data_IF_462968179431
#
_entry.id   IF_462968179431
#
_cell.length_a   1.000
_cell.length_b   1.000
_cell.length_c   1.000
_cell.angle_alpha   90.00
_cell.angle_beta   90.00
_cell.angle_gamma   90.00
#
_symmetry.space_group_name_H-M   'P 1'
#
loop_
_entity.id
_entity.type
_entity.pdbx_description
1 polymer ?
#
# COMPACT_ATOMS: atom_id res chain seq x y z
N UNK A 1 -27.37 -14.74 -4.00
CA UNK A 1 -26.20 -14.41 -3.84
C UNK A 1 -25.82 -13.69 -5.45
N UNK A 2 -25.69 -12.90 -5.88
CA UNK A 2 -24.49 -12.77 -7.27
C UNK A 2 -23.14 -12.88 -7.09
N UNK A 3 -22.24 -13.37 -7.99
CA UNK A 3 -20.76 -13.30 -7.84
C UNK A 3 -20.58 -11.60 -7.18
N UNK A 4 -21.21 -10.76 -7.40
CA UNK A 4 -20.33 -9.65 -7.15
C UNK A 4 -20.48 -9.54 -5.88
N UNK A 5 -21.71 -9.98 -5.08
CA UNK A 5 -21.59 -9.84 -3.97
C UNK A 5 -20.52 -10.57 -3.09
N UNK A 6 -20.12 -11.83 -3.84
CA UNK A 6 -19.01 -12.36 -3.27
C UNK A 6 -17.57 -12.28 -3.20
N UNK A 7 -17.68 -11.61 -4.70
CA UNK A 7 -16.08 -10.56 -4.66
C UNK A 7 -16.31 -9.84 -3.63
N UNK A 8 -17.10 -8.80 -3.33
CA UNK A 8 -16.80 -7.55 -2.29
C UNK A 8 -16.82 -8.23 -0.94
N UNK A 9 -17.39 -9.22 -0.50
CA UNK A 9 -17.31 -10.18 0.97
C UNK A 9 -16.08 -10.78 1.44
N UNK A 10 -15.25 -11.36 -0.05
CA UNK A 10 -13.80 -11.96 -0.41
C UNK A 10 -12.90 -10.50 0.05
N UNK A 11 -13.22 -9.44 -0.30
CA UNK A 11 -12.20 -8.28 -0.30
C UNK A 11 -12.32 -7.86 1.05
N UNK A 12 -13.66 -7.71 0.99
CA UNK A 12 -13.63 -7.09 3.31
C UNK A 12 -12.86 -8.56 4.17
N UNK A 13 -13.23 -9.49 3.68
CA UNK A 13 -12.46 -10.16 4.37
C UNK A 13 -10.60 -10.03 4.18
N UNK A 14 -9.92 -9.90 3.11
CA UNK A 14 -8.75 -9.86 2.65
C UNK A 14 -8.00 -8.57 3.16
N UNK A 15 -8.71 -7.70 2.92
CA UNK A 15 -8.38 -5.80 3.55
C UNK A 15 -9.51 -5.39 4.42
N UNK A 16 -9.41 -5.91 5.39
CA UNK A 16 -10.14 -5.36 6.36
C UNK A 16 -9.88 -3.93 6.73
N UNK A 17 -11.05 -3.00 7.16
CA UNK A 17 -10.95 -1.80 7.51
C UNK A 17 -9.90 -1.45 8.45
N UNK A 18 -8.98 -0.50 8.78
CA UNK A 18 -8.45 -0.70 9.72
C UNK A 18 -7.90 1.25 9.12
N UNK A 19 -8.44 2.19 10.30
CA UNK A 19 -7.95 3.36 10.67
C UNK A 19 -6.85 4.02 10.01
N UNK A 20 -6.39 3.64 11.08
CA UNK A 20 -4.72 3.65 11.23
C UNK A 20 -3.97 2.75 10.08
N UNK A 21 -4.51 2.89 8.85
CA UNK A 21 -3.48 1.57 7.94
C UNK A 21 -2.92 2.75 7.22
N UNK A 22 -1.39 2.34 6.82
CA UNK A 22 -0.80 2.62 5.61
C UNK A 22 -0.63 1.99 4.58
N UNK A 23 -0.20 2.10 3.37
CA UNK A 23 0.18 1.51 2.47
C UNK A 23 1.63 1.83 1.73
N UNK A 24 2.59 0.74 1.74
CA UNK A 24 3.85 0.99 1.74
C UNK A 24 4.25 0.01 0.28
N UNK A 25 4.60 0.09 -0.90
CA UNK A 25 5.06 -0.83 -2.07
C UNK A 25 7.01 -0.57 -2.19
N UNK A 26 7.47 -1.56 -2.17
CA UNK A 26 8.52 -2.01 -1.31
C UNK A 26 9.33 -2.56 -2.79
N UNK A 27 10.68 -2.43 -2.85
CA UNK A 27 11.62 -3.04 -4.12
C UNK A 27 12.72 -3.74 -3.31
N UNK A 28 13.00 -4.90 -3.55
CA UNK A 28 14.92 -5.28 -3.46
C UNK A 28 14.81 -6.62 -4.38
N UNK A 29 16.46 -6.83 -4.39
CA UNK A 29 17.14 -7.85 -5.03
C UNK A 29 16.00 -8.88 -5.42
N UNK A 30 15.82 -9.35 -5.95
CA UNK A 30 15.21 -11.02 -5.73
C UNK A 30 15.60 -11.99 -4.96
N UNK A 31 17.04 -12.10 -4.64
CA UNK A 31 17.54 -13.19 -4.13
C UNK A 31 17.48 -12.82 -2.39
N UNK A 32 17.00 -11.56 -2.12
CA UNK A 32 17.51 -10.70 -0.62
C UNK A 32 16.22 -10.93 -0.05
N UNK A 33 15.25 -11.65 -1.19
CA UNK A 33 13.84 -10.78 -0.35
C UNK A 33 13.63 -11.88 0.68
N UNK A 34 13.22 -11.81 1.82
CA UNK A 34 13.06 -12.79 3.44
C UNK A 34 11.90 -12.04 4.37
N UNK A 35 10.48 -12.60 4.03
CA UNK A 35 9.52 -11.98 4.72
C UNK A 35 9.71 -11.85 6.12
N UNK A 36 10.01 -12.45 6.79
CA UNK A 36 10.56 -12.53 8.16
C UNK A 36 11.28 -11.30 8.61
N UNK A 37 12.69 -10.81 7.58
CA UNK A 37 13.18 -9.86 7.90
C UNK A 37 12.16 -8.26 7.50
N UNK A 38 12.19 -8.40 6.61
CA UNK A 38 10.19 -7.03 6.38
C UNK A 38 9.64 -7.24 7.95
N UNK A 39 9.19 -8.49 8.12
CA UNK A 39 8.11 -8.53 9.58
C UNK A 39 8.61 -7.42 10.14
N UNK A 40 9.88 -7.97 10.93
CA UNK A 40 10.63 -7.66 12.12
C UNK A 40 11.12 -6.19 11.70
N UNK A 41 11.49 -5.37 10.52
CA UNK A 41 11.67 -4.13 9.90
C UNK A 41 10.25 -3.19 10.49
N UNK A 42 9.33 -3.99 10.15
CA UNK A 42 8.13 -3.49 10.24
C UNK A 42 7.56 -2.56 12.15
N UNK A 43 8.23 -4.72 12.65
CA UNK A 43 7.89 -4.16 14.49
C UNK A 43 8.89 -3.49 14.72
N UNK A 44 10.10 -3.16 14.82
CA UNK A 44 11.09 -2.13 15.09
C UNK A 44 10.62 -0.88 14.92
N UNK A 45 9.63 -0.06 14.50
CA UNK A 45 8.79 1.00 14.16
C UNK A 45 7.84 0.57 14.94
N UNK A 46 7.54 0.01 15.85
CA UNK A 46 5.97 -0.18 16.60
C UNK A 46 4.93 -0.33 15.71
N UNK A 47 5.01 -1.26 14.31
CA UNK A 47 3.99 -1.19 13.59
C UNK A 47 3.79 -2.27 13.22
N UNK A 48 2.70 -3.19 13.07
CA UNK A 48 2.01 -4.65 12.59
C UNK A 48 2.03 -4.66 11.04
N UNK A 49 2.14 -5.38 10.74
CA UNK A 49 2.33 -6.19 8.94
C UNK A 49 0.14 -6.55 9.34
N UNK A 50 -0.56 -6.27 8.48
CA UNK A 50 -1.70 -5.93 7.98
C UNK A 50 -1.95 -7.07 7.22
N UNK A 51 -0.90 -6.96 6.04
CA UNK A 51 -1.08 -7.55 4.47
C UNK A 51 0.20 -7.15 4.15
N UNK A 52 0.51 -8.73 2.93
CA UNK A 52 2.13 -8.53 2.64
C UNK A 52 1.87 -9.13 1.44
N UNK A 53 1.30 -9.08 0.17
CA UNK A 53 1.22 -8.99 -0.72
C UNK A 53 2.63 -8.98 -2.12
N UNK A 54 3.35 -10.24 -2.67
CA UNK A 54 4.08 -9.82 -4.07
C UNK A 54 3.67 -9.97 -5.12
N UNK A 55 4.16 -8.81 -5.92
CA UNK A 55 3.83 -7.96 -7.07
C UNK A 55 4.21 -8.00 -7.75
N UNK A 56 3.54 -7.95 -9.06
CA UNK A 56 4.69 -8.01 -10.42
C UNK A 56 5.12 -6.39 -10.43
N UNK A 57 6.02 -6.02 -11.15
CA UNK A 57 6.74 -4.26 -11.48
C UNK A 57 5.74 -3.55 -12.32
N UNK A 58 4.83 -4.97 -13.08
CA UNK A 58 4.10 -4.22 -14.53
C UNK A 58 2.54 -4.23 -13.68
N UNK A 59 2.61 -3.22 -13.59
CA UNK A 59 0.72 -2.88 -12.97
C UNK A 59 -0.02 -2.30 -14.39
N UNK A 60 -0.79 -2.99 -14.93
CA UNK A 60 -1.43 -2.73 -16.07
C UNK A 60 -2.29 -1.43 -16.01
N UNK A 61 -2.00 -0.34 -16.77
CA UNK A 61 -2.96 0.68 -16.75
C UNK A 61 -4.17 0.14 -17.23
N UNK A 62 -5.32 0.29 -16.49
CA UNK A 62 -6.38 0.09 -16.67
C UNK A 62 -6.96 1.46 -15.88
N UNK A 63 -7.64 2.56 -15.65
CA UNK A 63 -8.48 3.69 -15.78
C UNK A 63 -8.92 3.74 -14.66
N UNK A 64 -9.00 2.52 -13.52
CA UNK A 64 -9.76 2.25 -12.79
C UNK A 64 -9.84 1.70 -11.64
N UNK A 65 -8.23 1.65 -11.47
CA UNK A 65 -7.46 0.61 -10.72
C UNK A 65 -6.69 2.24 -9.45
N UNK A 66 -6.15 1.84 -8.41
CA UNK A 66 -5.37 2.75 -6.93
C UNK A 66 -4.23 3.25 -8.48
N UNK A 67 -3.85 4.70 -8.07
CA UNK A 67 -2.63 5.25 -8.60
C UNK A 67 -1.58 5.05 -7.83
N UNK A 68 -0.76 3.75 -8.50
CA UNK A 68 0.58 3.15 -7.92
C UNK A 68 1.58 3.72 -9.33
N UNK A 69 2.41 4.66 -8.97
CA UNK A 69 3.13 5.12 -9.82
C UNK A 69 4.22 3.71 -10.47
N UNK A 70 3.93 4.20 -11.77
CA UNK A 70 4.74 3.26 -12.90
C UNK A 70 6.38 3.39 -12.43
N UNK A 71 6.91 2.77 -11.90
CA UNK A 71 8.33 2.36 -11.33
C UNK A 71 9.20 1.78 -12.42
N UNK A 72 10.08 3.01 -12.75
CA UNK A 72 11.08 2.50 -13.77
C UNK A 72 11.39 1.48 -13.28
N UNK A 73 11.33 -0.05 -14.44
CA UNK A 73 11.83 -0.93 -14.66
C UNK A 73 13.30 -0.76 -15.13
N UNK A 74 14.38 0.19 -14.16
CA UNK A 74 15.56 -0.02 -14.52
C UNK A 74 16.16 -1.29 -15.07
N UNK A 75 16.53 -1.88 -16.18
CA UNK A 75 16.81 -3.04 -16.74
C UNK A 75 18.06 -2.79 -16.16
N UNK A 76 18.27 -2.95 -14.92
CA UNK A 76 19.57 -3.41 -13.91
C UNK A 76 19.58 -4.74 -14.36
N UNK A 77 20.59 -5.39 -15.26
CA UNK A 77 20.84 -6.96 -15.00
C UNK A 77 20.08 -7.67 -13.77
N UNK A 78 19.44 -7.22 -12.59
CA UNK A 78 19.34 -7.90 -11.40
C UNK A 78 17.86 -7.98 -11.07
N UNK A 79 17.53 -8.97 -11.25
CA UNK A 79 15.50 -9.52 -11.01
C UNK A 79 15.35 -8.53 -10.05
N UNK A 80 14.33 -7.80 -9.77
CA UNK A 80 13.66 -7.26 -8.49
C UNK A 80 12.36 -8.05 -8.27
N UNK A 81 12.00 -8.51 -6.72
CA UNK A 81 11.13 -8.20 -5.97
C UNK A 81 10.41 -7.23 -5.83
N UNK A 82 8.71 -6.94 -5.88
CA UNK A 82 7.97 -5.99 -5.46
C UNK A 82 6.99 -6.02 -4.51
N UNK A 83 7.20 -5.50 -3.21
CA UNK A 83 5.70 -5.87 -2.14
C UNK A 83 5.19 -4.94 -2.19
N UNK A 84 3.69 -5.38 -1.87
CA UNK A 84 2.72 -4.53 -1.29
C UNK A 84 2.51 -4.69 -0.37
N UNK A 85 2.45 -3.93 0.93
CA UNK A 85 2.83 -3.95 2.04
C UNK A 85 1.26 -3.01 3.09
N UNK A 86 0.64 -3.72 3.81
CA UNK A 86 -0.24 -2.64 4.70
C UNK A 86 0.32 -2.76 6.22
N UNK A 87 0.24 -1.98 6.79
CA UNK A 87 0.86 -1.46 8.11
C UNK A 87 0.01 -0.89 8.95
N UNK A 88 0.20 -1.17 10.23
CA UNK A 88 -0.83 -1.15 11.15
C UNK A 88 -0.41 0.77 11.82
N UNK A 89 -0.16 1.84 10.90
CA UNK A 89 0.53 2.72 11.40
C UNK A 89 0.24 3.82 10.85
N UNK A 90 -0.30 5.08 10.64
CA UNK A 90 -0.67 6.31 10.13
C UNK A 90 0.71 6.72 9.53
N UNK A 91 1.22 6.74 9.82
CA UNK A 91 2.87 8.00 9.46
C UNK A 91 3.91 6.54 8.98
N UNK A 92 4.16 6.77 7.72
CA UNK A 92 4.74 5.95 6.72
C UNK A 92 6.47 6.13 6.83
N UNK A 93 6.88 7.23 7.57
CA UNK A 93 8.19 7.78 7.77
C UNK A 93 8.85 6.82 8.40
N UNK A 94 8.53 6.47 9.57
CA UNK A 94 9.53 5.77 10.25
C UNK A 94 9.58 4.51 9.46
N UNK A 95 8.51 3.55 9.58
CA UNK A 95 8.84 2.47 8.48
C UNK A 95 9.38 2.55 7.25
N UNK A 96 9.44 3.32 6.61
CA UNK A 96 10.46 3.56 5.05
C UNK A 96 11.81 3.47 5.47
N UNK A 97 12.65 4.54 7.10
CA UNK A 97 13.56 4.31 7.25
C UNK A 97 13.80 2.83 7.81
N UNK A 98 12.98 2.40 8.72
CA UNK A 98 13.77 0.87 9.04
C UNK A 98 13.90 0.12 7.31
N UNK A 99 12.40 -0.39 6.90
CA UNK A 99 12.87 -1.10 6.06
C UNK A 99 14.20 -0.77 4.95
N UNK A 100 14.64 0.50 4.49
CA UNK A 100 15.40 0.58 3.81
C UNK A 100 16.65 0.12 4.85
N UNK A 101 17.08 0.38 6.89
CA UNK A 101 18.10 -0.14 7.09
C UNK A 101 18.55 -1.42 6.37
N UNK A 102 17.18 -2.55 6.32
CA UNK A 102 16.97 -4.03 5.44
C UNK A 102 17.51 -4.38 4.41
N UNK A 103 17.80 -3.36 3.85
CA UNK A 103 17.95 -3.44 2.15
C UNK A 103 16.62 -3.37 1.25
N UNK A 104 15.81 -2.82 1.74
CA UNK A 104 14.76 -2.49 0.86
C UNK A 104 14.45 -0.99 0.38
N UNK A 105 13.96 -0.94 -0.78
CA UNK A 105 14.34 0.60 -1.53
C UNK A 105 12.50 0.67 -1.55
N UNK A 106 12.36 2.08 -0.67
CA UNK A 106 10.35 2.18 -0.90
C UNK A 106 10.48 3.60 -2.07
N UNK A 107 9.59 2.33 -2.54
CA UNK A 107 9.24 2.99 -3.81
C UNK A 107 8.01 3.57 -3.99
N UNK A 108 7.03 3.18 -3.23
CA UNK A 108 5.56 4.11 -2.67
C UNK A 108 5.06 4.31 -1.79
N UNK A 109 4.82 5.09 -1.05
CA UNK A 109 3.51 4.91 -0.04
C UNK A 109 2.57 6.01 -0.30
N UNK A 110 1.63 5.35 0.43
CA UNK A 110 0.16 5.98 1.12
C UNK A 110 -0.55 5.83 2.48
N UNK A 111 -0.07 7.20 2.61
CA UNK A 111 -0.60 7.22 4.33
C UNK A 111 -2.11 7.39 4.41
N UNK A 112 -2.23 6.40 5.67
CA UNK A 112 -3.53 6.79 5.99
C UNK A 112 -4.38 8.22 6.47
N UNK A 113 -3.15 9.46 6.31
CA UNK A 113 -3.21 10.85 6.51
C UNK A 113 -3.87 11.39 5.16
N UNK A 114 -3.08 10.55 4.47
CA UNK A 114 -3.17 11.43 2.97
C UNK A 114 -5.10 10.83 2.77
N UNK A 115 -5.24 9.69 2.52
CA UNK A 115 -6.57 8.85 2.21
C UNK A 115 -8.03 9.49 2.94
N UNK A 116 -7.35 9.60 3.98
CA UNK A 116 -8.54 10.73 5.44
C UNK A 116 -8.80 11.81 4.82
N UNK A 117 -7.56 13.00 4.70
CA UNK A 117 -7.84 14.22 3.83
C UNK A 117 -8.68 14.27 2.61
N UNK A 118 -8.45 13.42 1.80
CA UNK A 118 -8.81 12.95 0.58
C UNK A 118 -10.52 12.48 0.86
N UNK A 119 -10.85 11.89 1.48
CA UNK A 119 -12.37 11.44 1.61
C UNK A 119 -13.00 12.82 2.04
N UNK A 120 -12.30 13.82 3.20
CA UNK A 120 -12.89 14.42 3.98
C UNK A 120 -13.52 15.59 2.61
N UNK A 121 -12.70 15.54 2.21
CA UNK A 121 -12.56 17.14 0.30
C UNK A 121 -13.49 16.12 0.03
N UNK A 122 -13.54 15.27 -0.21
CA UNK A 122 -14.77 14.72 -1.38
C UNK A 122 -15.97 14.65 -0.85
N UNK A 123 -16.42 14.33 0.75
CA UNK A 123 -17.26 14.32 1.42
C UNK A 123 -17.81 16.02 1.86
N UNK A 124 -16.93 17.12 1.90
CA UNK A 124 -17.10 18.06 1.64
C UNK A 124 -17.98 18.78 0.43
N UNK A 125 -17.15 18.01 -0.87
CA UNK A 125 -17.57 18.56 -1.87
C UNK A 125 -18.63 18.15 -2.17
N UNK A 126 -19.38 17.22 -1.36
CA UNK A 126 -20.59 16.78 -2.15
C UNK A 126 -21.60 17.03 -0.79
N UNK A 127 -21.28 17.89 0.05
CA UNK A 127 -21.86 18.27 0.63
C UNK A 127 -22.17 19.78 0.24
N UNK A 128 -21.67 20.30 -0.09
CA UNK A 128 -21.33 21.69 -0.87
C UNK A 128 -22.26 21.74 -2.08
N UNK A 129 -22.37 20.30 -2.95
CA UNK A 129 -23.51 19.96 -4.22
C UNK A 129 -24.77 19.87 -3.43
N UNK A 130 -24.77 19.59 -2.28
CA UNK A 130 -26.25 19.12 -1.55
C UNK A 130 -27.05 20.28 -1.18
N UNK A 131 -26.02 21.27 -1.25
CA UNK A 131 -26.54 22.87 -0.10
C UNK A 131 -26.79 23.68 -1.02
N UNK A 132 -26.21 23.77 -2.34
CA UNK A 132 -26.45 24.51 -3.47
C UNK A 132 -27.56 24.22 -4.57
N UNK A 133 -28.92 24.07 -3.47
CA UNK A 133 -30.09 23.92 -4.05
C UNK A 133 -30.19 25.84 -4.36
#
# INVERSE_FOLDING_TARGET
MTAKDDIKTERERLFPYAEDSSTLVLSCPKHDFCASQLCRAIEDCDAQVLNLNIIDATIPGSSDGPDIPRFDIDYEDTPRTYIELRISHRNTEAAARSVARYGYTVEYTRDAIGTAKADIDSRLESLMRILNV
#
